data_IF_242954120088
#
_entry.id   IF_242954120088
#
_cell.length_a   1.000
_cell.length_b   1.000
_cell.length_c   1.000
_cell.angle_alpha   90.00
_cell.angle_beta   90.00
_cell.angle_gamma   90.00
#
_symmetry.space_group_name_H-M   'P 1'
#
loop_
_entity.id
_entity.type
_entity.pdbx_description
1 polymer ?
#
# COMPACT_ATOMS: atom_id res chain seq x y z
N UNK A 1 -45.03 -26.29 -19.69
CA UNK A 1 -45.93 -25.35 -18.62
C UNK A 1 -45.94 -26.35 -17.53
N UNK A 2 -44.86 -25.72 -16.73
CA UNK A 2 -44.87 -26.19 -14.96
C UNK A 2 -44.67 -24.85 -14.34
N UNK A 3 -45.75 -24.48 -13.15
CA UNK A 3 -45.86 -23.48 -12.65
C UNK A 3 -44.96 -23.94 -11.43
N UNK A 4 -43.95 -22.58 -11.07
CA UNK A 4 -43.25 -23.25 -9.72
C UNK A 4 -44.39 -21.74 -8.52
N UNK A 5 -44.75 -22.20 -7.74
CA UNK A 5 -45.10 -21.37 -6.96
C UNK A 5 -44.27 -21.00 -6.01
N UNK A 6 -44.77 -19.10 -5.60
CA UNK A 6 -43.68 -18.47 -4.74
C UNK A 6 -44.57 -18.39 -3.47
N UNK A 7 -43.48 -18.48 -2.52
CA UNK A 7 -43.68 -18.46 -1.09
C UNK A 7 -43.56 -17.18 -0.97
N UNK A 8 -44.11 -16.27 0.30
CA UNK A 8 -43.60 -14.88 0.85
C UNK A 8 -42.79 -15.40 2.47
N UNK A 9 -41.64 -14.61 1.76
CA UNK A 9 -40.86 -14.57 3.58
C UNK A 9 -42.08 -13.43 4.24
N UNK A 10 -41.78 -13.36 5.85
CA UNK A 10 -42.07 -12.94 6.46
C UNK A 10 -40.88 -12.08 7.35
N UNK A 11 -40.77 -10.92 6.76
CA UNK A 11 -39.83 -9.82 7.76
C UNK A 11 -39.70 -9.67 9.11
N UNK A 12 -39.06 -9.94 10.39
CA UNK A 12 -40.07 -9.63 11.84
C UNK A 12 -38.96 -8.52 11.75
N UNK A 13 -39.74 -7.23 12.40
CA UNK A 13 -39.05 -6.44 12.03
C UNK A 13 -38.25 -6.01 13.55
N UNK A 14 -37.32 -5.56 14.45
CA UNK A 14 -36.69 -5.12 16.00
C UNK A 14 -36.49 -3.84 15.21
N UNK A 15 -37.24 -2.83 16.34
CA UNK A 15 -37.10 -1.29 16.95
C UNK A 15 -36.12 -1.58 17.93
N UNK A 16 -35.32 -0.77 17.75
CA UNK A 16 -34.14 -0.04 18.66
C UNK A 16 -34.75 1.11 19.32
N UNK A 17 -34.63 1.06 20.66
CA UNK A 17 -34.93 2.29 21.10
C UNK A 17 -33.69 3.85 21.54
N UNK A 18 -34.44 4.98 21.70
CA UNK A 18 -33.23 5.77 21.60
C UNK A 18 -33.65 5.82 23.34
N UNK A 19 -32.10 6.25 23.77
CA UNK A 19 -31.74 7.55 25.22
C UNK A 19 -32.05 8.26 25.08
N UNK A 20 -32.66 9.38 25.36
CA UNK A 20 -31.88 10.75 25.78
C UNK A 20 -31.58 10.93 27.27
N UNK A 21 -30.91 11.88 27.44
CA UNK A 21 -30.61 12.13 28.75
C UNK A 21 -29.97 13.75 28.76
N UNK A 22 -30.10 14.59 28.86
CA UNK A 22 -29.40 15.77 29.33
C UNK A 22 -29.46 15.71 31.30
N UNK A 23 -28.17 16.25 31.32
CA UNK A 23 -28.30 17.48 32.56
C UNK A 23 -26.31 17.86 32.45
N UNK A 24 -26.64 19.39 32.52
CA UNK A 24 -25.80 20.30 32.62
C UNK A 24 -25.22 20.52 33.91
N UNK A 25 -23.79 21.20 34.27
CA UNK A 25 -23.47 21.55 35.61
C UNK A 25 -22.50 23.01 35.10
N UNK A 26 -22.09 24.19 34.77
CA UNK A 26 -21.07 24.78 34.41
C UNK A 26 -21.00 25.25 36.16
N UNK A 27 -20.26 26.48 36.59
CA UNK A 27 -18.76 26.89 36.46
C UNK A 27 -17.61 26.85 37.66
N UNK A 28 -16.94 27.18 37.71
CA UNK A 28 -16.00 27.96 38.23
C UNK A 28 -14.94 28.84 37.87
N UNK A 29 -14.55 29.72 38.20
CA UNK A 29 -13.39 30.61 37.40
C UNK A 29 -12.24 30.44 38.68
N UNK A 30 -11.00 31.04 38.22
CA UNK A 30 -10.07 31.79 39.12
C UNK A 30 -8.97 32.17 37.92
N UNK A 31 -8.92 33.22 37.44
CA UNK A 31 -8.04 34.65 38.11
C UNK A 31 -6.54 34.68 37.56
N UNK A 32 -6.54 35.21 36.63
CA UNK A 32 -5.08 35.67 36.31
C UNK A 32 -3.82 36.35 37.48
N UNK A 33 -2.85 36.29 37.31
CA UNK A 33 -1.94 36.78 38.08
C UNK A 33 -1.01 36.83 37.46
N UNK A 34 -0.23 38.72 37.20
CA UNK A 34 0.77 39.02 35.50
C UNK A 34 1.57 39.33 36.68
N UNK A 35 2.94 38.37 36.62
CA UNK A 35 4.52 38.52 36.94
C UNK A 35 5.20 39.09 35.53
N UNK A 36 5.74 40.24 36.21
CA UNK A 36 6.66 41.50 35.11
C UNK A 36 8.05 40.27 34.69
N UNK A 37 8.36 40.25 33.89
CA UNK A 37 9.84 39.97 32.86
C UNK A 37 11.07 40.29 33.50
N UNK A 38 12.03 39.56 34.20
CA UNK A 38 13.29 40.30 34.25
C UNK A 38 13.95 40.76 32.97
N UNK A 39 14.60 41.65 33.35
CA UNK A 39 16.03 41.86 32.05
C UNK A 39 16.70 41.12 31.68
N UNK A 40 17.07 40.45 30.37
CA UNK A 40 18.38 39.64 30.18
C UNK A 40 19.74 39.94 30.38
N UNK A 41 20.58 38.96 30.73
CA UNK A 41 22.17 39.14 31.11
C UNK A 41 22.57 39.34 29.68
N UNK A 42 23.72 40.25 29.91
CA UNK A 42 24.47 40.89 28.50
C UNK A 42 25.31 39.90 28.02
N UNK A 43 25.81 39.12 26.90
CA UNK A 43 26.35 38.17 26.38
C UNK A 43 28.17 38.55 26.52
N UNK A 44 28.54 37.41 27.31
CA UNK A 44 30.45 37.39 27.74
C UNK A 44 30.73 37.08 25.95
N UNK A 45 31.83 37.62 26.08
CA UNK A 45 32.46 36.89 24.40
C UNK A 45 33.31 35.60 25.05
N UNK A 46 33.19 34.76 23.98
CA UNK A 46 34.19 33.47 23.84
C UNK A 46 35.71 33.76 23.67
N UNK A 47 35.89 32.69 24.19
CA UNK A 47 37.79 32.79 24.09
C UNK A 47 38.27 32.07 22.38
N UNK A 48 39.33 32.87 22.00
CA UNK A 48 39.82 32.22 20.59
C UNK A 48 40.77 31.08 21.00
N UNK A 49 40.39 30.48 20.01
CA UNK A 49 41.08 29.19 20.22
C UNK A 49 42.04 28.84 18.48
N UNK A 50 43.14 28.48 18.45
CA UNK A 50 43.90 28.38 17.38
C UNK A 50 43.29 27.03 16.39
N UNK A 51 43.17 27.34 14.53
CA UNK A 51 42.89 25.93 14.32
C UNK A 51 43.32 25.14 14.32
N UNK A 52 43.08 24.11 14.24
CA UNK A 52 43.67 22.47 13.89
C UNK A 52 43.13 22.05 13.09
N UNK A 53 44.02 21.39 11.70
CA UNK A 53 43.51 21.19 10.46
C UNK A 53 42.88 19.98 10.67
N UNK A 54 41.55 19.56 10.25
CA UNK A 54 40.79 18.67 9.91
C UNK A 54 40.24 18.22 9.00
N UNK A 55 40.85 17.62 8.11
CA UNK A 55 40.62 17.18 6.43
C UNK A 55 39.35 17.47 6.05
N UNK A 56 38.64 18.12 5.59
CA UNK A 56 37.19 18.87 4.72
C UNK A 56 36.58 17.74 4.31
N UNK A 57 35.23 17.27 5.62
CA UNK A 57 34.66 16.08 4.55
C UNK A 57 33.90 16.58 3.31
N UNK A 58 34.07 15.69 2.54
CA UNK A 58 33.20 16.22 1.33
C UNK A 58 32.00 16.59 1.64
N UNK A 59 31.35 17.56 0.48
CA UNK A 59 29.96 18.22 0.70
C UNK A 59 29.07 17.01 1.51
N UNK A 60 28.15 17.22 1.91
CA UNK A 60 26.93 17.22 1.62
C UNK A 60 25.92 16.68 0.23
N UNK A 61 26.23 15.80 -0.12
CA UNK A 61 25.27 15.54 -1.23
C UNK A 61 24.31 15.56 -1.35
N UNK A 62 24.07 16.74 -2.17
CA UNK A 62 22.70 17.49 -2.36
C UNK A 62 21.83 16.22 -2.51
N UNK A 63 20.30 15.94 -1.80
CA UNK A 63 19.26 15.18 -1.80
C UNK A 63 18.18 15.66 -2.86
N UNK A 64 19.00 15.19 -4.35
CA UNK A 64 18.59 15.47 -5.62
C UNK A 64 17.23 14.61 -5.71
N UNK A 65 16.03 15.61 -6.25
CA UNK A 65 14.71 15.39 -6.55
C UNK A 65 13.66 14.09 -5.82
N UNK A 66 13.11 14.85 -5.27
CA UNK A 66 11.93 14.05 -4.85
C UNK A 66 10.73 13.69 -5.09
N UNK A 67 11.22 13.20 -6.47
CA UNK A 67 10.44 12.87 -7.24
C UNK A 67 9.25 11.19 -6.75
N UNK A 68 7.89 11.83 -6.74
CA UNK A 68 7.08 10.26 -6.66
C UNK A 68 7.05 9.19 -8.04
N UNK A 69 7.35 9.60 -8.84
CA UNK A 69 7.96 8.67 -9.96
C UNK A 69 9.21 7.83 -9.18
N UNK A 70 9.59 7.41 -7.83
CA UNK A 70 10.35 6.22 -7.36
C UNK A 70 9.50 4.93 -6.99
N UNK A 71 8.03 5.96 -6.53
CA UNK A 71 7.28 4.41 -6.32
C UNK A 71 6.33 3.66 -7.11
N UNK A 72 6.02 4.02 -8.23
CA UNK A 72 6.14 3.32 -9.58
C UNK A 72 7.45 2.36 -9.97
N UNK A 73 8.79 3.50 -10.11
CA UNK A 73 9.96 3.03 -10.63
C UNK A 73 10.33 2.33 -9.33
N UNK A 74 10.02 1.94 -8.14
CA UNK A 74 10.02 0.66 -7.81
C UNK A 74 9.61 -0.45 -7.84
N UNK A 75 8.33 -0.16 -8.56
CA UNK A 75 7.28 -1.47 -8.75
C UNK A 75 7.55 -1.35 -10.46
N UNK A 76 7.95 -0.80 -11.63
CA UNK A 76 8.44 -0.94 -12.69
C UNK A 76 10.33 -1.36 -12.26
N UNK A 77 10.58 -0.97 -11.39
CA UNK A 77 12.26 -1.72 -10.60
C UNK A 77 11.88 -2.94 -10.83
N UNK A 78 10.93 -3.55 -10.88
CA UNK A 78 10.38 -4.98 -10.79
C UNK A 78 10.58 -5.29 -12.14
N UNK A 79 10.34 -4.48 -13.35
CA UNK A 79 10.23 -4.78 -14.72
C UNK A 79 11.66 -4.77 -15.27
N UNK A 80 12.32 -3.93 -14.64
CA UNK A 80 14.18 -3.83 -14.74
C UNK A 80 14.77 -4.80 -14.93
N UNK A 81 14.32 -5.79 -14.49
CA UNK A 81 15.50 -7.11 -14.45
C UNK A 81 14.61 -8.35 -15.64
N UNK A 82 13.31 -8.09 -15.90
CA UNK A 82 11.87 -8.52 -16.44
C UNK A 82 11.30 -7.92 -17.44
N UNK A 83 11.61 -7.90 -18.89
CA UNK A 83 10.85 -6.35 -19.80
C UNK A 83 8.65 -6.70 -19.45
N UNK A 84 8.29 -7.17 -18.46
CA UNK A 84 7.29 -7.39 -18.10
C UNK A 84 6.16 -7.29 -16.91
N UNK A 85 5.12 -5.85 -16.66
CA UNK A 85 4.84 -5.73 -15.38
C UNK A 85 4.71 -7.27 -15.05
N UNK A 86 4.74 -7.11 -13.69
CA UNK A 86 4.44 -8.67 -13.00
C UNK A 86 3.46 -9.05 -12.36
N UNK A 87 3.13 -10.39 -12.56
CA UNK A 87 2.31 -11.28 -11.33
C UNK A 87 1.68 -10.37 -10.50
N UNK A 88 0.30 -10.38 -10.69
CA UNK A 88 -0.55 -9.81 -9.66
C UNK A 88 -1.30 -10.84 -8.72
N UNK A 89 -1.08 -10.60 -7.60
CA UNK A 89 -2.02 -11.68 -6.71
C UNK A 89 -3.06 -10.81 -5.87
N UNK A 90 -4.16 -11.72 -5.97
CA UNK A 90 -5.25 -11.18 -4.85
C UNK A 90 -5.69 -12.30 -4.46
N UNK A 91 -6.34 -12.13 -2.25
CA UNK A 91 -6.20 -13.21 -1.65
C UNK A 91 -7.55 -12.79 -1.64
N UNK A 92 -8.90 -14.05 -1.89
CA UNK A 92 -10.17 -14.52 -1.82
C UNK A 92 -10.74 -15.55 -0.46
N UNK A 93 -11.98 -15.18 -0.17
CA UNK A 93 -12.01 -16.41 0.81
C UNK A 93 -12.32 -17.99 -0.31
N UNK A 94 -12.27 -19.12 0.79
CA UNK A 94 -12.69 -20.36 0.34
C UNK A 94 -13.66 -20.05 -0.70
N UNK A 95 -14.98 -19.63 -0.37
CA UNK A 95 -16.22 -19.87 -0.67
C UNK A 95 -16.11 -19.09 -2.04
N UNK A 96 -15.64 -17.57 -2.21
CA UNK A 96 -15.13 -17.16 -3.69
C UNK A 96 -14.53 -18.06 -4.43
N UNK A 97 -13.27 -18.86 -3.77
CA UNK A 97 -12.10 -19.73 -4.89
C UNK A 97 -13.11 -21.26 -5.05
N UNK A 98 -13.76 -21.40 -4.29
CA UNK A 98 -15.09 -22.66 -4.84
C UNK A 98 -16.33 -22.20 -5.49
N UNK A 99 -16.80 -20.40 -5.75
CA UNK A 99 -17.30 -20.00 -6.48
C UNK A 99 -16.66 -19.92 -8.19
N UNK A 100 -15.25 -19.46 -7.76
CA UNK A 100 -14.50 -18.91 -9.49
C UNK A 100 -14.52 -20.79 -9.87
N UNK A 101 -14.26 -21.60 -9.38
CA UNK A 101 -14.21 -23.11 -9.65
C UNK A 101 -15.28 -23.57 -10.46
N UNK A 102 -16.72 -23.15 -9.69
CA UNK A 102 -17.55 -23.34 -10.48
C UNK A 102 -18.04 -22.21 -11.36
N UNK A 103 -17.52 -20.90 -12.34
CA UNK A 103 -17.51 -20.83 -13.09
C UNK A 103 -18.10 -18.84 -12.56
N UNK A 104 -18.28 -18.79 -11.12
CA UNK A 104 -19.12 -17.40 -10.77
C UNK A 104 -18.16 -16.44 -11.77
N UNK A 105 -18.23 -15.26 -11.31
CA UNK A 105 -17.61 -14.03 -12.24
C UNK A 105 -16.06 -13.74 -11.24
N UNK A 106 -15.41 -13.25 -12.21
CA UNK A 106 -13.58 -13.09 -11.48
C UNK A 106 -13.99 -12.00 -10.79
N UNK A 107 -14.56 -10.40 -11.40
CA UNK A 107 -15.18 -9.55 -10.42
C UNK A 107 -16.20 -9.83 -10.26
N UNK A 108 -16.84 -9.35 -8.77
CA UNK A 108 -18.08 -9.87 -8.31
C UNK A 108 -18.37 -8.96 -7.40
N UNK A 109 -17.67 -8.51 -6.47
CA UNK A 109 -17.47 -7.20 -5.51
C UNK A 109 -17.61 -6.11 -5.83
N UNK A 110 -18.75 -5.22 -5.82
CA UNK A 110 -18.76 -3.55 -5.65
C UNK A 110 -17.66 -3.01 -4.26
N UNK A 111 -18.28 -3.34 -3.00
CA UNK A 111 -17.75 -3.11 -2.06
C UNK A 111 -17.03 -4.16 -1.12
N UNK A 112 -16.08 -3.81 -0.06
CA UNK A 112 -15.56 -4.59 0.85
C UNK A 112 -16.75 -4.72 1.97
N UNK A 113 -15.93 -6.07 2.73
CA UNK A 113 -16.71 -6.00 3.75
C UNK A 113 -17.24 -5.00 4.82
N UNK A 114 -16.84 -3.77 4.55
CA UNK A 114 -17.22 -3.12 5.64
C UNK A 114 -18.42 -2.41 4.97
N UNK A 115 -18.85 -2.75 3.69
CA UNK A 115 -19.76 -2.06 2.56
C UNK A 115 -19.66 -0.37 1.82
N UNK A 116 -17.75 -0.42 2.25
CA UNK A 116 -17.52 1.20 1.38
C UNK A 116 -16.72 0.16 -0.13
N UNK A 117 -16.75 0.93 -1.16
CA UNK A 117 -15.74 0.62 -2.07
C UNK A 117 -13.88 0.67 -2.12
N UNK A 118 -13.40 1.08 -0.81
CA UNK A 118 -12.31 1.50 -0.03
C UNK A 118 -11.73 2.93 -0.44
N UNK A 119 -10.56 3.20 0.56
CA UNK A 119 -10.77 4.78 0.38
C UNK A 119 -9.84 5.04 -1.24
N UNK A 120 -9.49 4.46 -1.89
CA UNK A 120 -9.36 4.79 -3.17
C UNK A 120 -9.93 5.63 -3.77
N UNK A 121 -11.60 5.05 -4.01
CA UNK A 121 -12.79 5.25 -4.55
C UNK A 121 -13.14 6.46 -3.69
N UNK A 122 -13.22 6.54 -2.71
CA UNK A 122 -13.57 7.89 -1.73
C UNK A 122 -12.32 8.68 -1.95
N UNK A 123 -11.02 8.60 -2.38
CA UNK A 123 -10.51 9.83 -3.05
C UNK A 123 -10.87 10.16 -4.97
N UNK A 124 -10.89 9.12 -5.59
CA UNK A 124 -11.53 9.25 -6.73
C UNK A 124 -12.58 10.00 -7.10
N UNK A 125 -13.84 9.89 -6.36
CA UNK A 125 -14.91 10.56 -6.31
C UNK A 125 -14.70 11.80 -5.81
N UNK A 126 -14.16 12.15 -4.56
CA UNK A 126 -13.93 13.26 -4.62
C UNK A 126 -13.38 14.05 -5.60
N UNK A 127 -12.62 13.63 -6.46
CA UNK A 127 -11.73 14.71 -7.49
C UNK A 127 -12.74 14.53 -8.55
N UNK A 128 -13.52 13.82 -9.03
CA UNK A 128 -13.65 13.77 -9.71
C UNK A 128 -15.14 14.50 -9.57
N UNK A 129 -15.71 14.81 -8.23
CA UNK A 129 -16.61 16.32 -8.28
C UNK A 129 -15.74 17.64 -8.41
N UNK A 130 -14.53 17.44 -8.29
CA UNK A 130 -13.74 18.87 -8.87
C UNK A 130 -13.54 18.72 -10.17
N UNK A 131 -13.88 18.13 -10.88
CA UNK A 131 -14.00 18.44 -12.43
C UNK A 131 -12.45 17.07 -12.79
N UNK A 132 -11.97 16.36 -12.07
CA UNK A 132 -10.69 15.67 -12.91
C UNK A 132 -11.55 14.20 -14.04
N UNK A 133 -11.27 14.67 -14.92
CA UNK A 133 -11.79 13.69 -16.02
C UNK A 133 -10.93 12.73 -15.52
N UNK A 134 -9.52 12.50 -15.44
CA UNK A 134 -9.02 11.17 -15.03
C UNK A 134 -9.68 9.89 -13.81
N UNK A 135 -9.86 10.84 -12.50
CA UNK A 135 -10.60 10.36 -11.66
C UNK A 135 -12.07 10.02 -12.03
N UNK A 136 -12.76 10.77 -13.01
CA UNK A 136 -14.21 10.78 -13.12
C UNK A 136 -14.02 9.02 -13.93
N UNK A 137 -12.94 8.53 -14.95
CA UNK A 137 -12.87 7.77 -15.42
C UNK A 137 -12.91 6.71 -14.86
N UNK A 138 -11.75 6.73 -13.78
CA UNK A 138 -11.48 5.52 -12.81
C UNK A 138 -12.41 5.20 -12.29
N UNK A 139 -13.12 6.31 -11.39
CA UNK A 139 -14.70 6.02 -10.83
C UNK A 139 -15.78 5.75 -11.33
N UNK A 140 -15.50 5.75 -12.71
CA UNK A 140 -16.90 5.25 -13.45
C UNK A 140 -17.35 3.46 -13.47
N UNK A 141 -18.30 3.14 -14.44
CA UNK A 141 -18.45 1.97 -14.25
C UNK A 141 -17.72 0.80 -14.77
N UNK A 142 -16.55 0.70 -15.27
CA UNK A 142 -15.81 -0.06 -15.56
C UNK A 142 -15.13 -0.63 -14.71
N UNK A 143 -15.11 0.12 -13.76
CA UNK A 143 -13.87 -0.26 -12.31
C UNK A 143 -15.01 -0.15 -10.97
N UNK A 144 -16.43 -0.36 -11.60
CA UNK A 144 -17.16 -0.81 -10.50
C UNK A 144 -17.46 -1.88 -9.95
N UNK A 145 -16.76 -3.05 -10.57
CA UNK A 145 -16.48 -4.48 -9.95
C UNK A 145 -15.00 -4.49 -9.91
N UNK A 146 -14.53 -5.07 -9.28
CA UNK A 146 -12.54 -5.51 -8.91
C UNK A 146 -12.13 -6.33 -8.09
N UNK A 147 -11.06 -5.94 -7.75
CA UNK A 147 -10.15 -6.61 -6.74
C UNK A 147 -8.86 -6.03 -6.24
N UNK A 148 -8.69 -5.70 -4.79
CA UNK A 148 -7.52 -5.32 -4.61
C UNK A 148 -6.56 -6.26 -4.77
N UNK A 149 -5.19 -5.87 -5.39
CA UNK A 149 -3.86 -6.71 -5.87
C UNK A 149 -2.22 -6.68 -5.64
N UNK A 150 -1.76 -7.14 -5.36
CA UNK A 150 -0.67 -6.97 -5.02
C UNK A 150 0.46 -7.64 -5.73
N UNK A 151 1.96 -7.39 -6.11
CA UNK A 151 2.68 -7.85 -7.09
C UNK A 151 3.62 -8.73 -5.76
N UNK A 152 3.32 -8.99 -4.34
CA UNK A 152 3.84 -10.27 -3.59
C UNK A 152 3.13 -10.02 -2.68
N UNK A 153 2.55 -11.49 -2.11
CA UNK A 153 1.97 -11.98 -1.20
C UNK A 153 1.58 -11.70 0.32
N UNK A 154 3.10 -11.27 0.23
CA UNK A 154 3.07 -10.26 1.72
C UNK A 154 1.50 -9.38 1.91
N UNK A 155 1.89 -8.62 1.00
CA UNK A 155 1.43 -6.90 0.47
C UNK A 155 -0.27 -7.35 1.60
N UNK A 156 -1.07 -8.12 1.36
CA UNK A 156 -2.10 -8.59 1.63
C UNK A 156 -2.12 -9.01 3.67
N UNK A 157 -1.06 -9.31 3.85
CA UNK A 157 -1.18 -10.01 5.44
C UNK A 157 -0.69 -8.89 5.84
N UNK A 158 0.26 -7.71 5.47
CA UNK A 158 0.07 -5.99 6.43
C UNK A 158 -1.19 -5.02 5.79
N UNK A 159 -1.76 -5.50 5.18
CA UNK A 159 -3.19 -4.91 4.86
C UNK A 159 -3.89 -4.85 6.43
N UNK A 160 -4.48 -3.81 6.69
CA UNK A 160 -5.73 -4.11 7.57
C UNK A 160 -7.04 -5.00 7.44
N UNK A 161 -7.22 -5.31 6.11
CA UNK A 161 -8.37 -6.26 5.83
C UNK A 161 -7.65 -7.28 5.36
N UNK A 162 -8.97 -8.39 6.03
CA UNK A 162 -8.41 -9.65 5.24
C UNK A 162 -9.49 -10.09 4.72
N UNK A 163 -8.62 -10.90 3.24
CA UNK A 163 -9.47 -10.96 2.61
C UNK A 163 -9.50 -12.83 1.71
N UNK A 164 -9.22 -13.53 2.98
CA UNK A 164 -9.16 -14.39 2.76
C UNK A 164 -8.12 -15.23 2.71
N UNK A 165 -7.78 -16.41 2.58
CA UNK A 165 -6.35 -17.34 2.53
C UNK A 165 -5.70 -17.95 1.05
N UNK A 166 -7.67 -18.65 -0.09
CA UNK A 166 -6.97 -18.47 -1.27
C UNK A 166 -6.78 -17.53 -1.86
N UNK A 167 -5.41 -17.38 -3.00
CA UNK A 167 -4.68 -17.05 -3.97
C UNK A 167 -4.87 -16.93 -5.37
N UNK A 168 -5.61 -16.11 -5.93
CA UNK A 168 -5.35 -15.47 -6.91
C UNK A 168 -4.55 -15.24 -7.74
N UNK A 169 -3.84 -15.05 -8.42
CA UNK A 169 -2.74 -14.99 -9.38
C UNK A 169 -3.28 -14.35 -11.14
N UNK A 170 -2.57 -13.36 -11.68
CA UNK A 170 -3.07 -12.74 -12.48
C UNK A 170 -1.76 -12.07 -13.76
N UNK A 171 -1.95 -12.56 -15.26
CA UNK A 171 -1.14 -11.71 -16.22
C UNK A 171 -2.06 -10.82 -16.90
N UNK A 172 -1.47 -10.25 -17.36
CA UNK A 172 -2.13 -8.70 -17.97
C UNK A 172 -2.11 -8.97 -19.95
N UNK A 173 -2.52 -8.74 -20.60
CA UNK A 173 -2.21 -8.58 -21.92
C UNK A 173 -1.21 -7.54 -22.19
N UNK A 174 -0.39 -7.96 -23.30
CA UNK A 174 0.55 -6.58 -23.85
C UNK A 174 0.56 -5.53 -23.98
N UNK A 175 -0.82 -5.16 -24.28
CA UNK A 175 -1.35 -4.22 -25.00
C UNK A 175 -1.93 -3.25 -23.47
N UNK A 176 -2.20 -4.29 -22.33
CA UNK A 176 -2.57 -3.61 -21.07
C UNK A 176 -1.97 -2.27 -20.53
N UNK A 177 -2.47 -0.98 -19.87
CA UNK A 177 -1.94 0.34 -19.38
C UNK A 177 -2.26 -0.06 -18.27
N UNK A 178 -1.45 0.29 -17.58
CA UNK A 178 -1.47 0.81 -15.71
C UNK A 178 -1.45 2.18 -15.45
N UNK A 179 -2.26 3.08 -14.08
CA UNK A 179 -2.36 3.93 -13.83
C UNK A 179 -1.64 4.29 -12.32
N UNK A 180 -0.99 4.93 -11.74
CA UNK A 180 -0.50 5.69 -10.35
C UNK A 180 -1.31 6.51 -10.09
N UNK A 181 -2.00 6.42 -8.81
CA UNK A 181 -3.01 7.71 -8.26
C UNK A 181 -2.67 7.91 -6.80
N UNK A 182 -2.12 8.73 -6.97
CA UNK A 182 -0.86 9.59 -5.28
C UNK A 182 -2.30 10.08 -4.78
N UNK A 183 -2.58 9.49 -3.67
CA UNK A 183 -3.84 10.41 -2.61
C UNK A 183 -3.71 12.08 -2.30
N UNK A 184 -2.61 12.34 -2.18
CA UNK A 184 -2.11 13.80 -1.77
C UNK A 184 -1.66 14.36 -3.15
N UNK A 185 -0.48 13.97 -3.77
CA UNK A 185 0.21 14.86 -4.65
C UNK A 185 -1.29 15.34 -5.89
N UNK A 186 -2.52 14.82 -6.15
CA UNK A 186 -3.38 14.70 -6.79
C UNK A 186 -2.93 14.25 -8.42
N UNK A 187 -1.56 13.83 -8.36
CA UNK A 187 -0.64 13.36 -9.69
C UNK A 187 -1.24 11.74 -9.96
N UNK A 188 -1.30 11.95 -11.14
CA UNK A 188 -1.42 10.82 -12.51
C UNK A 188 -0.12 10.56 -13.13
N UNK A 189 -0.05 8.87 -13.39
CA UNK A 189 0.91 8.30 -14.35
C UNK A 189 0.66 7.18 -14.89
N UNK A 190 0.73 7.05 -15.79
CA UNK A 190 0.26 5.93 -17.14
C UNK A 190 1.65 5.45 -17.72
N UNK A 191 1.46 3.95 -17.84
CA UNK A 191 2.39 2.85 -18.04
C UNK A 191 2.24 1.60 -19.04
N UNK A 192 2.52 1.08 -19.17
CA UNK A 192 2.46 -0.24 -20.01
C UNK A 192 2.62 -1.28 -19.87
N UNK A 193 2.32 -2.11 -20.41
CA UNK A 193 2.35 -3.81 -19.88
C UNK A 193 4.29 -3.91 -19.14
N UNK A 194 5.07 -3.09 -19.88
CA UNK A 194 6.67 -3.17 -19.88
C UNK A 194 7.09 -2.39 -18.35
N UNK A 195 6.33 -1.48 -17.96
CA UNK A 195 6.42 -0.12 -17.56
C UNK A 195 7.26 0.70 -17.72
N UNK A 196 7.21 0.69 -19.24
CA UNK A 196 7.36 2.31 -19.86
C UNK A 196 6.59 3.44 -19.75
N UNK A 197 6.84 4.66 -19.43
CA UNK A 197 6.00 5.42 -18.73
C UNK A 197 5.32 5.96 -20.25
N UNK A 198 3.97 5.90 -20.37
CA UNK A 198 2.66 6.47 -21.91
C UNK A 198 2.66 7.71 -21.57
N UNK A 199 2.36 8.87 -22.25
CA UNK A 199 1.98 10.23 -22.45
C UNK A 199 0.49 9.95 -21.89
N UNK A 200 0.24 10.92 -21.33
CA UNK A 200 -1.15 10.92 -20.85
C UNK A 200 -2.20 10.99 -22.16
N UNK A 201 -2.16 11.76 -22.85
CA UNK A 201 -3.16 11.81 -23.56
C UNK A 201 -3.16 10.44 -25.23
N UNK A 202 -2.23 9.53 -24.90
CA UNK A 202 -2.13 7.81 -25.46
C UNK A 202 -2.85 7.39 -24.96
N UNK A 203 -2.91 7.57 -23.16
CA UNK A 203 -3.59 6.40 -22.34
C UNK A 203 -4.95 6.89 -22.73
N UNK A 204 -5.14 7.94 -22.45
CA UNK A 204 -6.52 9.14 -22.14
C UNK A 204 -7.36 8.18 -23.74
N UNK A 205 -6.60 7.81 -24.88
CA UNK A 205 -7.21 7.64 -26.09
C UNK A 205 -7.96 6.65 -25.83
N UNK A 206 -7.53 5.29 -25.32
CA UNK A 206 -7.68 3.69 -25.04
C UNK A 206 -7.77 3.64 -23.73
N UNK A 207 -8.79 3.80 -23.27
CA UNK A 207 -9.09 4.02 -22.10
C UNK A 207 -9.65 2.39 -21.77
N UNK A 208 -10.28 1.85 -22.51
CA UNK A 208 -10.48 0.21 -22.42
C UNK A 208 -9.32 -0.77 -22.45
N UNK A 209 -7.93 -0.06 -22.76
CA UNK A 209 -6.70 -0.75 -22.23
C UNK A 209 -6.37 -0.69 -20.94
N UNK A 210 -6.67 0.45 -20.08
CA UNK A 210 -6.52 0.23 -18.78
C UNK A 210 -6.65 -1.24 -17.73
N UNK A 211 -5.97 -1.41 -17.37
CA UNK A 211 -5.84 -2.51 -16.76
C UNK A 211 -6.23 -2.51 -15.04
N UNK A 212 -5.39 -1.80 -14.66
CA UNK A 212 -5.17 -1.73 -13.12
C UNK A 212 -4.64 -0.38 -12.45
N UNK A 213 -4.53 0.06 -11.16
CA UNK A 213 -4.79 1.09 -10.57
C UNK A 213 -3.65 1.06 -9.48
N UNK A 214 -2.47 1.45 -9.78
CA UNK A 214 -2.01 1.74 -8.59
C UNK A 214 -2.06 2.82 -7.62
N UNK A 215 -2.70 2.37 -6.47
CA UNK A 215 -3.13 3.73 -5.52
C UNK A 215 -2.12 3.93 -4.58
N UNK A 216 -1.48 4.51 -4.27
CA UNK A 216 -0.34 5.33 -3.23
C UNK A 216 -1.01 6.31 -2.39
N UNK A 217 -1.24 5.87 -0.92
CA UNK A 217 -1.38 6.55 -0.03
C UNK A 217 -0.47 7.39 0.72
N UNK A 218 0.32 8.21 -0.15
CA UNK A 218 1.35 8.98 0.31
C UNK A 218 0.71 10.02 1.38
N UNK A 219 0.04 10.13 2.01
CA UNK A 219 0.22 10.87 3.52
C UNK A 219 0.98 10.68 3.89
N UNK A 220 2.30 11.30 3.51
CA UNK A 220 3.06 11.34 5.09
C UNK A 220 2.52 12.63 5.94
N UNK A 221 1.55 12.22 6.96
CA UNK A 221 1.68 13.58 7.93
C UNK A 221 3.02 14.17 8.32
N UNK A 222 2.50 15.24 7.50
CA UNK A 222 4.06 16.36 7.44
C UNK A 222 4.85 15.86 8.66
N UNK A 223 5.80 15.82 8.49
CA UNK A 223 6.93 16.04 9.82
C UNK A 223 7.46 17.06 9.88
N UNK A 224 6.30 17.75 11.04
CA UNK A 224 6.22 19.14 11.66
C UNK A 224 6.44 18.88 13.11
N UNK A 225 7.05 17.43 13.19
CA UNK A 225 7.84 17.25 14.93
C UNK A 225 9.21 17.77 14.32
N UNK A 226 9.29 18.94 14.54
CA UNK A 226 10.34 19.82 15.21
C UNK A 226 11.29 19.03 15.88
N UNK A 227 12.27 18.37 15.22
CA UNK A 227 13.10 17.49 16.01
C UNK A 227 13.90 16.49 15.37
N UNK A 228 14.97 16.50 14.54
CA UNK A 228 15.61 15.30 13.96
C UNK A 228 14.87 14.75 12.91
N UNK A 229 15.10 14.47 11.77
CA UNK A 229 14.53 13.67 10.36
C UNK A 229 15.53 11.79 10.28
N UNK A 230 16.34 11.88 11.72
CA UNK A 230 17.17 10.65 11.48
C UNK A 230 16.97 9.98 13.24
N UNK A 231 16.49 10.39 13.86
CA UNK A 231 16.54 9.68 15.18
C UNK A 231 15.80 8.46 15.01
N UNK A 232 16.48 7.33 15.11
CA UNK A 232 15.74 6.02 15.02
C UNK A 232 15.22 5.98 16.11
N UNK A 233 15.14 6.64 17.17
CA UNK A 233 13.97 6.07 18.30
C UNK A 233 12.96 6.88 18.74
N UNK A 234 12.54 8.18 17.18
CA UNK A 234 11.11 8.68 17.43
C UNK A 234 10.27 7.47 17.34
N UNK A 235 9.28 7.62 18.27
CA UNK A 235 7.80 6.95 17.83
C UNK A 235 7.15 7.71 16.58
N UNK A 236 7.61 8.12 15.48
CA UNK A 236 7.25 8.53 14.18
C UNK A 236 5.67 7.89 14.01
N UNK A 237 4.13 8.99 14.21
CA UNK A 237 3.09 8.50 13.57
C UNK A 237 2.59 8.93 12.28
N UNK A 238 3.74 7.67 11.91
CA UNK A 238 3.11 7.94 10.31
C UNK A 238 1.77 7.70 9.82
N UNK A 239 1.07 8.65 9.42
CA UNK A 239 -0.01 8.17 8.57
C UNK A 239 0.37 7.01 7.85
N UNK A 240 -0.98 6.34 7.45
CA UNK A 240 -0.75 5.01 7.11
C UNK A 240 -0.41 4.87 5.36
N UNK A 241 0.89 4.63 5.35
CA UNK A 241 1.40 5.08 3.71
C UNK A 241 1.22 3.32 3.60
N UNK A 242 0.26 3.23 1.95
CA UNK A 242 0.09 2.34 1.63
C UNK A 242 -0.03 1.88 0.16
N UNK A 243 0.33 0.80 -0.50
CA UNK A 243 0.03 0.42 -2.04
C UNK A 243 -0.65 -0.71 -2.42
N UNK A 244 -1.73 -0.25 -3.25
CA UNK A 244 -2.24 -1.61 -3.42
C UNK A 244 -3.00 -1.64 -5.13
N UNK A 245 -3.04 -2.46 -5.68
CA UNK A 245 -3.73 -2.39 -7.34
C UNK A 245 -5.06 -2.66 -6.83
N UNK A 246 -5.73 -2.09 -7.68
CA UNK A 246 -6.99 -2.21 -8.01
C UNK A 246 -7.34 -2.80 -9.65
N UNK A 247 -8.17 -4.21 -9.54
CA UNK A 247 -7.94 -5.17 -11.07
C UNK A 247 -9.77 -4.28 -11.13
N UNK A 248 -9.45 -3.80 -12.16
CA UNK A 248 -11.02 -3.71 -12.46
C UNK A 248 -11.51 -4.03 -13.71
N UNK A 249 -10.74 -4.41 -15.01
CA UNK A 249 -10.57 -4.42 -16.26
C UNK A 249 -10.68 -5.74 -16.67
N UNK A 250 -11.51 -6.93 -16.90
CA UNK A 250 -10.99 -8.26 -17.33
C UNK A 250 -10.61 -8.33 -18.47
N UNK A 251 -11.21 -7.73 -19.13
CA UNK A 251 -11.02 -7.53 -20.62
C UNK A 251 -8.91 -7.36 -21.04
N UNK A 252 -8.64 -6.83 -20.27
CA UNK A 252 -6.99 -6.66 -20.09
C UNK A 252 -6.26 -7.79 -19.33
N UNK A 253 -7.32 -8.83 -18.91
CA UNK A 253 -6.05 -9.78 -17.82
C UNK A 253 -6.59 -11.01 -19.37
N UNK A 254 -4.93 -11.31 -19.55
CA UNK A 254 -4.22 -12.29 -20.30
C UNK A 254 -4.48 -13.71 -19.71
N UNK A 255 -4.52 -13.86 -18.38
CA UNK A 255 -4.97 -15.37 -17.65
C UNK A 255 -4.95 -15.04 -16.17
N UNK A 256 -5.65 -15.64 -15.35
CA UNK A 256 -5.90 -15.48 -14.56
C UNK A 256 -5.86 -17.24 -13.69
N UNK A 257 -5.20 -17.33 -12.67
CA UNK A 257 -4.88 -18.82 -12.05
C UNK A 257 -5.76 -19.31 -10.76
N UNK A 258 -5.77 -20.09 -9.79
CA UNK A 258 -5.88 -20.54 -8.66
C UNK A 258 -5.30 -21.75 -8.48
N UNK A 259 -4.72 -22.09 -7.04
CA UNK A 259 -4.39 -23.09 -6.47
C UNK A 259 -3.70 -24.29 -7.75
N UNK A 260 -2.48 -23.26 -8.24
CA UNK A 260 -1.55 -23.86 -9.10
C UNK A 260 -0.12 -23.81 -8.27
N UNK A 261 0.57 -25.19 -8.55
CA UNK A 261 1.81 -25.11 -8.41
C UNK A 261 3.23 -24.07 -8.19
N UNK A 262 2.84 -23.30 -9.48
CA UNK A 262 3.60 -21.49 -9.75
C UNK A 262 2.97 -20.83 -8.06
N UNK A 263 2.17 -20.65 -7.38
CA UNK A 263 1.76 -20.12 -6.58
C UNK A 263 2.24 -20.55 -5.48
N UNK A 264 2.28 -21.88 -5.16
CA UNK A 264 2.97 -22.76 -4.45
C UNK A 264 4.43 -21.97 -4.15
N UNK A 265 5.16 -22.53 -5.02
CA UNK A 265 6.50 -21.96 -5.46
C UNK A 265 6.78 -20.50 -5.04
N UNK A 266 5.82 -19.14 -5.54
CA UNK A 266 6.04 -18.40 -5.18
C UNK A 266 5.88 -18.07 -3.76
N UNK A 267 4.66 -18.34 -2.81
CA UNK A 267 4.92 -18.46 -1.30
C UNK A 267 5.84 -18.66 -0.53
N UNK A 268 6.78 -19.99 -1.13
CA UNK A 268 7.77 -20.82 -0.49
C UNK A 268 8.95 -19.98 -1.14
N UNK A 269 9.43 -19.07 -1.97
CA UNK A 269 10.33 -18.05 -2.11
C UNK A 269 9.83 -16.52 -1.55
N UNK A 270 9.00 -16.29 -1.33
CA UNK A 270 8.51 -15.02 -0.48
C UNK A 270 8.81 -15.39 1.28
N UNK A 271 8.42 -16.16 1.43
CA UNK A 271 8.74 -17.29 3.11
C UNK A 271 10.37 -16.87 3.10
N UNK A 272 11.20 -17.58 2.13
CA UNK A 272 12.54 -17.41 2.27
C UNK A 272 13.40 -16.19 2.21
N UNK A 273 12.37 -14.87 1.30
CA UNK A 273 12.95 -13.61 1.19
C UNK A 273 12.60 -13.15 2.65
N UNK A 274 11.56 -13.35 3.27
CA UNK A 274 10.83 -12.43 4.28
C UNK A 274 11.88 -13.00 5.29
N UNK A 275 12.16 -14.55 5.53
CA UNK A 275 13.38 -14.99 6.31
C UNK A 275 14.54 -14.51 6.62
N UNK A 276 15.32 -14.12 5.22
CA UNK A 276 16.69 -13.12 4.54
C UNK A 276 16.56 -11.81 5.52
N UNK A 277 15.17 -11.55 4.94
CA UNK A 277 15.59 -9.93 5.29
C UNK A 277 15.37 -9.67 6.73
N UNK A 278 14.40 -10.81 7.62
CA UNK A 278 14.43 -10.84 8.88
C UNK A 278 16.24 -10.98 9.58
N UNK A 279 16.78 -12.03 8.92
CA UNK A 279 17.85 -12.46 9.47
C UNK A 279 19.02 -11.10 9.14
N UNK A 280 18.77 -10.56 8.11
CA UNK A 280 19.90 -9.04 7.57
C UNK A 280 19.45 -7.65 8.74
N UNK A 281 18.34 -7.87 8.96
CA UNK A 281 17.74 -7.07 10.09
C UNK A 281 18.26 -6.69 11.37
N UNK A 282 18.24 -8.13 11.92
CA UNK A 282 18.78 -8.54 13.34
C UNK A 282 20.07 -8.04 13.36
N UNK A 283 20.35 -6.56 13.85
CA UNK A 283 21.04 -5.78 14.51
C UNK A 283 21.68 -6.55 15.36
N UNK A 284 21.22 -7.83 16.62
CA UNK A 284 21.52 -7.77 17.79
C UNK A 284 22.97 -8.94 17.38
N UNK A 285 23.28 -9.46 16.39
CA UNK A 285 24.62 -9.82 16.24
C UNK A 285 25.76 -8.94 15.58
N UNK A 286 25.96 -7.77 16.34
CA UNK A 286 26.79 -6.99 16.51
C UNK A 286 26.93 -5.80 15.10
N UNK A 287 28.19 -4.99 15.73
CA UNK A 287 28.20 -3.69 14.57
C UNK A 287 28.45 -3.30 13.17
N UNK A 288 28.18 -4.45 12.73
CA UNK A 288 28.36 -4.25 10.93
C UNK A 288 27.16 -4.73 10.19
N UNK A 289 25.65 -5.26 11.10
CA UNK A 289 24.49 -5.06 10.11
C UNK A 289 24.74 -3.67 9.22
N UNK A 290 23.43 -3.82 8.09
CA UNK A 290 23.18 -2.43 7.51
C UNK A 290 22.04 -1.63 8.74
N UNK A 291 23.09 -0.42 8.71
CA UNK A 291 22.08 0.73 9.86
C UNK A 291 20.58 0.24 9.06
N UNK A 292 19.43 1.25 10.20
CA UNK A 292 18.40 1.06 10.28
C UNK A 292 17.94 2.17 9.08
N UNK A 293 18.58 3.24 8.90
CA UNK A 293 18.84 3.76 7.47
C UNK A 293 19.40 3.56 5.95
N UNK A 294 20.35 2.62 6.09
CA UNK A 294 20.63 2.02 4.93
C UNK A 294 19.53 1.06 4.39
N UNK A 295 18.45 0.52 5.18
CA UNK A 295 17.72 0.14 5.36
C UNK A 295 15.59 0.81 4.61
N UNK A 296 16.15 1.78 5.53
CA UNK A 296 15.11 2.85 5.19
C UNK A 296 15.45 3.70 3.80
N UNK A 297 16.52 3.51 3.92
CA UNK A 297 16.89 4.33 2.66
C UNK A 297 16.70 3.12 1.38
N UNK A 298 16.69 2.18 1.43
CA UNK A 298 16.31 0.63 0.22
C UNK A 298 14.55 1.03 0.45
N UNK A 299 13.96 1.26 1.76
CA UNK A 299 12.01 1.58 1.58
C UNK A 299 12.20 2.77 0.42
N UNK A 300 12.88 3.64 0.60
CA UNK A 300 12.89 5.27 -0.21
C UNK A 300 13.66 5.08 -1.87
N UNK A 301 14.60 4.37 -1.87
CA UNK A 301 14.94 4.30 -3.51
C UNK A 301 15.37 2.97 -3.63
N UNK A 302 14.64 2.87 -5.13
CA UNK A 302 14.44 1.85 -5.91
C UNK A 302 15.92 0.81 -5.64
N UNK A 303 15.88 -0.20 -4.47
CA UNK A 303 16.89 -0.95 -4.84
C UNK A 303 17.09 -1.85 -6.33
N UNK A 304 17.85 -2.44 -6.36
CA UNK A 304 17.63 -3.56 -7.47
C UNK A 304 17.38 -5.14 -6.82
N UNK A 305 17.64 -5.37 -5.71
CA UNK A 305 17.11 -6.83 -4.96
C UNK A 305 15.81 -6.98 -5.23
N UNK A 306 15.85 -8.65 -5.27
CA UNK A 306 14.31 -8.98 -4.82
C UNK A 306 13.45 -8.34 -3.31
N UNK A 307 14.57 -8.06 -2.13
CA UNK A 307 14.45 -7.81 -0.59
C UNK A 307 14.02 -6.81 -1.03
N UNK A 308 14.61 -5.37 -1.54
CA UNK A 308 14.31 -4.07 -2.16
C UNK A 308 13.03 -3.98 -2.43
N UNK A 309 12.71 -4.96 -3.29
CA UNK A 309 11.41 -4.74 -3.95
C UNK A 309 10.00 -5.35 -3.40
N UNK A 310 10.53 -6.28 -2.36
CA UNK A 310 9.28 -6.57 -1.51
C UNK A 310 9.32 -5.89 -0.51
N UNK A 311 10.44 -5.10 0.21
CA UNK A 311 10.40 -4.37 0.86
C UNK A 311 9.34 -3.21 0.45
N UNK A 312 9.19 -2.28 -0.80
CA UNK A 312 8.74 -1.39 -1.31
C UNK A 312 7.32 -1.77 -1.26
N UNK A 313 6.83 -3.25 -1.63
CA UNK A 313 5.83 -3.73 -1.51
C UNK A 313 5.30 -3.63 -0.80
N UNK A 314 5.52 -3.78 0.55
CA UNK A 314 5.26 -4.02 1.82
C UNK A 314 5.38 -2.73 2.58
N UNK A 315 5.11 -1.50 2.02
CA UNK A 315 4.73 -0.18 2.36
C UNK A 315 3.77 -0.06 2.67
N UNK A 316 3.21 -0.43 4.12
CA UNK A 316 1.70 -0.20 4.61
C UNK A 316 2.39 0.13 5.93
N UNK A 317 2.78 0.95 6.76
CA UNK A 317 3.20 1.45 8.10
C UNK A 317 2.33 0.19 8.34
N UNK A 318 3.34 -0.23 9.67
CA UNK A 318 2.81 -0.89 10.48
C UNK A 318 1.77 -0.79 11.46
N UNK A 319 0.48 -1.41 11.59
CA UNK A 319 -0.33 -1.15 12.55
C UNK A 319 -0.73 -0.46 13.99
N UNK A 320 1.26 -0.18 14.10
CA UNK A 320 1.68 -0.17 15.30
C UNK A 320 2.05 1.18 16.02
N UNK A 321 2.20 1.94 15.07
CA UNK A 321 2.55 3.68 14.82
C UNK A 321 4.30 3.35 15.54
N UNK A 322 4.58 2.43 14.52
CA UNK A 322 6.17 2.11 15.14
C UNK A 322 6.51 2.31 13.38
N UNK A 323 7.39 2.71 13.98
CA UNK A 323 8.47 3.32 12.58
C UNK A 323 9.78 1.91 11.87
N UNK A 324 8.84 1.11 10.74
CA UNK A 324 9.41 -0.22 10.43
C UNK A 324 8.97 -1.87 10.66
N UNK A 325 8.83 -2.91 9.83
CA UNK A 325 8.77 -3.55 10.31
C UNK A 325 10.29 -4.50 10.68
N UNK A 326 10.03 -4.91 12.10
CA UNK A 326 10.85 -5.25 13.10
C UNK A 326 10.81 -7.04 12.18
N UNK A 327 12.44 -7.17 12.67
CA UNK A 327 12.83 -9.03 12.43
C UNK A 327 11.48 -9.72 12.95
N UNK A 328 10.95 -9.47 14.34
CA UNK A 328 9.99 -10.59 14.86
C UNK A 328 9.16 -10.27 13.68
N UNK A 329 8.42 -9.46 13.42
CA UNK A 329 7.40 -9.03 12.39
C UNK A 329 7.31 -9.89 11.16
N UNK A 330 8.59 -9.49 10.32
CA UNK A 330 8.93 -10.09 9.42
C UNK A 330 9.17 -11.61 9.65
N UNK A 331 9.61 -12.01 10.25
CA UNK A 331 9.49 -13.81 10.65
C UNK A 331 8.23 -14.16 10.61
N UNK A 332 6.96 -13.51 11.48
CA UNK A 332 5.52 -13.68 11.91
C UNK A 332 4.66 -13.91 10.64
N UNK A 333 5.44 -12.77 9.74
CA UNK A 333 4.58 -12.87 8.67
C UNK A 333 5.23 -13.67 7.42
N UNK A 334 6.41 -14.05 7.66
CA UNK A 334 7.08 -15.70 6.67
C UNK A 334 6.05 -16.79 7.38
N UNK A 335 6.01 -16.95 8.47
CA UNK A 335 5.43 -18.13 8.57
C UNK A 335 3.97 -17.62 8.49
N UNK A 336 2.90 -16.88 8.44
CA UNK A 336 1.78 -16.62 8.17
C UNK A 336 1.74 -17.14 6.67
N UNK A 337 2.44 -16.45 6.20
CA UNK A 337 2.88 -17.34 4.13
C UNK A 337 2.69 -18.82 4.50
N UNK A 338 3.72 -19.21 5.01
CA UNK A 338 4.33 -20.44 5.02
C UNK A 338 2.58 -21.32 5.07
N UNK A 339 2.35 -21.08 6.52
CA UNK A 339 0.51 -21.57 6.46
C UNK A 339 -0.46 -22.11 5.50
N UNK A 340 -0.11 -20.76 4.35
CA UNK A 340 -1.18 -21.31 3.05
C UNK A 340 -0.49 -22.03 2.05
N UNK A 341 0.81 -22.88 2.45
CA UNK A 341 1.03 -23.43 1.24
C UNK A 341 -0.38 -24.77 1.21
N UNK A 342 -0.47 -25.54 -0.15
CA UNK A 342 -1.73 -26.23 -0.17
C UNK A 342 -1.25 -27.44 -1.16
N UNK A 343 -1.59 -28.27 -1.52
CA UNK A 343 -1.45 -29.47 -2.34
C UNK A 343 -2.03 -28.83 -3.80
N UNK A 344 -1.46 -28.98 -4.77
CA UNK A 344 -2.27 -28.14 -5.99
C UNK A 344 -3.14 -28.46 -6.21
N UNK A 345 -4.10 -27.81 -7.23
CA UNK A 345 -5.75 -28.58 -7.44
C UNK A 345 -5.57 -27.10 -8.24
N UNK A 346 -4.73 -27.18 -9.62
CA UNK A 346 -4.94 -26.21 -10.72
C UNK A 346 -6.12 -25.79 -11.44
N UNK A 347 -6.43 -24.68 -11.08
CA UNK A 347 -7.62 -23.68 -12.78
C UNK A 347 -6.47 -22.66 -12.83
N UNK A 348 -6.74 -22.59 -14.21
CA UNK A 348 -5.92 -21.76 -15.18
C UNK A 348 -7.31 -21.36 -16.17
N UNK A 349 -7.60 -20.30 -16.74
CA UNK A 349 -8.78 -19.35 -17.27
C UNK A 349 -7.84 -18.03 -18.13
N UNK A 350 -8.46 -18.08 -19.05
CA UNK A 350 -7.84 -17.60 -20.47
C UNK A 350 -9.43 -16.42 -20.97
N UNK A 351 -9.79 -15.36 -20.24
CA UNK A 351 -11.12 -14.63 -20.43
C UNK A 351 -11.34 -14.77 -21.88
#
# INVERSE_FOLDING_TARGET
MRRIGRRPFLLSGLALAACGGSVANTPDASTFDAGAPAPPPTPSSPPSFPPSGLDAAPPPEECGDKNPSAGLAALTGLAQAEPTLPRLYSFTTKAQADGLRRGDPLFSKTTTDSGHRGYLFDVLEARAKTGDSVASLLAGPRFETGRFAWPFLAGTRVSPERYGDEIVAFTFKPDALFVTVSAQQRAYAFYDARGARVPDATALAAPERLAAFLFMNDSMAVMDSVGNPFSCGGTIDVGLVYREFYLGNLGMIAEWSLGTQAIVDRLAAEVSDLRSLARDLDCSKGALGPSCVTVLRKWMRVGTTRADKLIASMAFATPFGRSGLRPADLTRLADDLDKLRFLPSPLVVTP
#
